data_IF_535889154474
#
_entry.id   IF_535889154474
#
_cell.length_a   1.000
_cell.length_b   1.000
_cell.length_c   1.000
_cell.angle_alpha   90.00
_cell.angle_beta   90.00
_cell.angle_gamma   90.00
#
_symmetry.space_group_name_H-M   'P 1'
#
loop_
_entity.id
_entity.type
_entity.pdbx_description
1 polymer ?
#
# COMPACT_ATOMS: atom_id res chain seq x y z
N UNK A 1 -16.20 -17.53 2.46
CA UNK A 1 -15.14 -16.86 1.63
C UNK A 1 -13.65 -17.34 1.93
N UNK A 2 -13.50 -17.70 3.42
CA UNK A 2 -11.78 -17.60 4.28
C UNK A 2 -11.51 -18.83 3.31
N UNK A 3 -12.21 -20.18 2.47
CA UNK A 3 -10.95 -21.13 1.95
C UNK A 3 -10.53 -21.00 0.66
N UNK A 4 -10.76 -19.84 -0.16
CA UNK A 4 -10.20 -19.81 -1.47
C UNK A 4 -8.77 -20.17 -1.50
N UNK A 5 -7.75 -20.63 -1.66
CA UNK A 5 -6.41 -20.94 -2.08
C UNK A 5 -6.48 -20.92 -3.71
N UNK A 6 -4.71 -20.76 -3.62
CA UNK A 6 -4.17 -20.83 -5.31
C UNK A 6 -4.73 -19.35 -5.91
N UNK A 7 -4.75 -19.32 -7.00
CA UNK A 7 -5.24 -17.90 -8.11
C UNK A 7 -6.20 -17.41 -7.43
N UNK A 8 -7.31 -18.00 -6.64
CA UNK A 8 -8.55 -17.39 -6.54
C UNK A 8 -8.52 -16.50 -5.03
N UNK A 9 -7.55 -16.25 -3.79
CA UNK A 9 -7.25 -15.89 -3.14
C UNK A 9 -7.94 -14.38 -2.49
N UNK A 10 -8.42 -13.69 -2.35
CA UNK A 10 -8.33 -12.57 -1.74
C UNK A 10 -7.14 -12.17 -0.46
N UNK A 11 -6.86 -10.63 -0.54
CA UNK A 11 -6.28 -10.36 0.61
C UNK A 11 -7.14 -9.17 1.00
N UNK A 12 -7.12 -9.42 2.21
CA UNK A 12 -8.09 -9.17 3.21
C UNK A 12 -7.51 -7.27 3.90
N UNK A 13 -8.14 -6.30 3.59
CA UNK A 13 -7.58 -5.10 4.04
C UNK A 13 -8.18 -4.63 5.36
N UNK A 14 -6.64 -4.43 6.40
CA UNK A 14 -6.98 -4.58 7.48
C UNK A 14 -6.25 -2.92 7.98
N UNK A 15 -5.95 -2.26 7.24
CA UNK A 15 -5.46 -0.62 7.05
C UNK A 15 -5.62 0.18 5.87
N UNK A 16 -6.11 1.02 5.87
CA UNK A 16 -5.73 1.67 4.92
C UNK A 16 -5.88 3.57 5.16
N UNK A 17 -4.61 4.04 4.17
CA UNK A 17 -3.96 5.53 4.15
C UNK A 17 -3.44 6.19 3.05
N UNK A 18 -4.78 6.83 2.70
CA UNK A 18 -4.51 7.33 1.70
C UNK A 18 -4.54 9.19 1.59
N UNK A 19 -3.70 9.40 1.66
CA UNK A 19 -3.04 11.48 1.62
C UNK A 19 -3.19 11.69 -0.15
N UNK A 20 -3.95 13.14 -0.06
CA UNK A 20 -4.19 13.96 -1.33
C UNK A 20 -3.58 15.19 -0.97
N UNK A 21 -2.74 16.03 -1.09
CA UNK A 21 -2.41 17.15 -0.44
C UNK A 21 -2.33 17.21 0.72
N UNK A 22 -3.71 17.89 1.37
CA UNK A 22 -3.69 17.84 3.18
C UNK A 22 -4.70 16.97 3.78
N UNK A 23 -5.59 15.98 2.32
CA UNK A 23 -7.03 15.53 3.09
C UNK A 23 -6.27 14.27 2.89
N UNK A 24 -7.15 13.31 4.20
CA UNK A 24 -6.32 11.97 3.85
C UNK A 24 -8.11 11.06 4.16
N UNK A 25 -8.08 10.13 3.41
CA UNK A 25 -9.08 9.21 3.66
C UNK A 25 -10.23 10.17 3.36
N UNK A 26 -11.27 9.87 4.84
CA UNK A 26 -12.69 9.69 4.42
C UNK A 26 -12.82 11.35 3.94
N UNK A 27 -11.64 12.28 4.06
CA UNK A 27 -11.62 13.78 3.95
C UNK A 27 -12.10 13.63 2.11
N UNK A 28 -10.83 13.07 1.80
CA UNK A 28 -10.68 13.17 0.46
C UNK A 28 -12.28 12.40 -0.58
N UNK A 29 -12.57 11.41 0.31
CA UNK A 29 -13.82 10.94 -0.69
C UNK A 29 -15.08 12.04 -0.06
N UNK A 30 -15.44 12.61 0.97
CA UNK A 30 -15.78 13.73 1.15
C UNK A 30 -15.82 14.89 0.43
N UNK A 31 -14.57 15.58 -0.36
CA UNK A 31 -14.37 16.66 -0.70
C UNK A 31 -14.76 16.05 -2.44
N UNK A 32 -14.72 15.00 -2.65
CA UNK A 32 -14.79 14.36 -3.78
C UNK A 32 -16.27 14.34 -4.45
N UNK A 33 -17.70 14.11 -3.22
CA UNK A 33 -18.88 13.82 -3.32
C UNK A 33 -19.29 14.99 -3.01
N UNK A 34 -18.72 15.77 -2.33
CA UNK A 34 -19.25 17.42 -2.00
C UNK A 34 -18.83 18.25 -3.48
N UNK A 35 -18.11 17.87 -4.37
CA UNK A 35 -17.91 18.90 -5.51
C UNK A 35 -18.53 18.37 -6.63
N UNK A 36 -19.29 16.87 -6.52
CA UNK A 36 -20.29 16.05 -7.05
C UNK A 36 -19.51 16.54 -9.09
N UNK A 37 -18.44 16.40 -9.44
CA UNK A 37 -18.07 17.25 -10.79
C UNK A 37 -16.57 16.24 -11.16
N UNK A 38 -17.02 15.22 -12.25
CA UNK A 38 -15.87 14.67 -12.92
C UNK A 38 -14.84 14.68 -13.72
N UNK A 39 -15.06 16.56 -13.76
CA UNK A 39 -14.35 17.10 -14.93
C UNK A 39 -13.31 18.29 -14.10
N UNK A 40 -13.74 18.22 -12.40
CA UNK A 40 -13.12 19.51 -11.62
C UNK A 40 -12.56 19.07 -11.08
N UNK A 41 -11.53 19.13 -9.98
CA UNK A 41 -10.95 19.43 -8.86
C UNK A 41 -11.51 20.02 -7.93
N UNK A 42 -11.11 19.36 -6.14
CA UNK A 42 -11.95 19.54 -5.10
C UNK A 42 -10.41 20.88 -4.56
N UNK A 43 -9.29 20.53 -4.94
CA UNK A 43 -7.93 21.35 -4.62
C UNK A 43 -8.07 22.38 -4.87
N UNK A 44 -7.58 23.50 -4.24
CA UNK A 44 -7.80 24.82 -4.04
C UNK A 44 -7.00 25.15 -5.67
N UNK A 45 -7.44 26.75 -5.98
CA UNK A 45 -7.42 27.37 -6.92
C UNK A 45 -6.43 28.25 -6.86
N UNK A 46 -6.39 28.48 -5.53
CA UNK A 46 -5.54 29.14 -4.94
C UNK A 46 -4.30 29.35 -3.92
N UNK A 47 -2.97 30.21 -4.42
CA UNK A 47 -1.78 30.04 -4.34
C UNK A 47 -1.86 29.79 -2.89
N UNK A 48 -2.27 30.91 -2.03
CA UNK A 48 -2.24 31.14 -0.39
C UNK A 48 -2.39 30.10 -0.17
N UNK A 49 -3.13 29.12 -0.67
CA UNK A 49 -3.54 27.73 0.40
C UNK A 49 -2.46 26.54 0.42
N UNK A 50 -1.09 26.84 -0.10
CA UNK A 50 -0.34 25.98 -0.42
C UNK A 50 1.25 26.46 0.35
N UNK A 51 1.98 26.04 0.72
CA UNK A 51 3.19 26.30 1.43
C UNK A 51 4.51 27.17 0.22
N UNK A 52 4.36 28.21 0.97
CA UNK A 52 5.32 29.04 0.62
C UNK A 52 6.77 28.53 0.16
N UNK A 53 7.46 28.65 1.50
CA UNK A 53 8.75 27.79 1.39
C UNK A 53 9.15 26.60 1.61
N UNK A 54 10.79 26.47 0.85
CA UNK A 54 11.01 24.70 0.59
C UNK A 54 10.98 23.91 2.40
N UNK A 55 11.08 24.28 3.34
CA UNK A 55 11.07 23.99 4.20
C UNK A 55 9.60 23.73 5.16
N UNK A 56 8.71 24.48 4.74
CA UNK A 56 7.40 24.31 5.23
C UNK A 56 6.93 23.30 4.10
N UNK A 57 7.38 23.26 2.75
CA UNK A 57 6.69 21.96 2.13
C UNK A 57 7.30 20.38 2.47
N UNK A 58 8.46 20.34 3.01
CA UNK A 58 9.33 19.58 3.80
C UNK A 58 8.69 18.81 4.94
N UNK A 59 8.06 20.05 5.64
CA UNK A 59 7.42 19.75 7.28
C UNK A 59 6.18 19.17 6.75
N UNK A 60 5.37 19.89 5.97
CA UNK A 60 4.38 19.43 5.36
C UNK A 60 4.57 17.70 4.91
N UNK A 61 4.91 17.72 4.15
CA UNK A 61 5.68 16.51 3.13
C UNK A 61 5.62 15.28 4.29
N UNK A 62 6.25 15.44 5.65
CA UNK A 62 6.38 14.70 6.75
C UNK A 62 5.63 14.37 7.21
N UNK A 63 4.66 15.53 7.96
CA UNK A 63 3.06 15.06 8.63
C UNK A 63 2.31 14.20 7.65
N UNK A 64 2.37 14.70 5.99
CA UNK A 64 1.35 13.89 5.10
C UNK A 64 1.83 12.38 5.37
N UNK A 65 2.66 12.07 4.93
CA UNK A 65 3.51 10.58 5.29
C UNK A 65 3.48 10.60 6.13
N UNK A 66 3.78 10.21 7.65
CA UNK A 66 3.53 9.93 8.95
C UNK A 66 2.38 9.51 9.02
N UNK A 67 1.13 10.46 8.35
CA UNK A 67 -0.28 10.17 9.09
C UNK A 67 -0.71 8.90 7.94
N UNK A 68 -0.44 9.20 6.57
CA UNK A 68 -0.68 8.11 5.83
C UNK A 68 -0.16 6.44 6.01
N UNK A 69 0.85 7.16 6.83
CA UNK A 69 1.71 5.38 6.97
C UNK A 69 1.15 5.09 8.19
N UNK A 70 0.86 6.53 8.95
CA UNK A 70 -0.30 5.79 10.39
C UNK A 70 -1.81 5.07 10.47
N UNK A 71 -2.32 5.77 8.80
CA UNK A 71 -3.55 5.08 8.92
C UNK A 71 -3.24 3.66 8.33
N UNK A 72 -2.42 3.72 7.44
CA UNK A 72 -2.04 2.56 6.55
C UNK A 72 -1.46 1.26 7.65
N UNK A 73 -0.28 1.80 8.43
CA UNK A 73 -0.17 0.80 9.50
C UNK A 73 -0.33 0.35 10.98
N UNK A 74 -0.83 1.19 11.13
CA UNK A 74 -1.49 1.55 12.59
C UNK A 74 -2.20 0.02 13.15
N UNK A 75 -2.70 -0.72 12.31
CA UNK A 75 -3.39 -2.25 12.77
C UNK A 75 -2.34 -3.27 12.75
N UNK A 76 -0.84 -2.77 11.96
CA UNK A 76 -0.05 -3.86 12.33
C UNK A 76 0.20 -4.58 13.56
N UNK A 77 0.79 -5.88 13.94
CA UNK A 77 0.97 -6.21 15.00
C UNK A 77 2.26 -5.96 15.35
N UNK A 78 2.39 -5.71 16.82
CA UNK A 78 3.58 -4.95 17.53
C UNK A 78 4.47 -6.32 17.47
N UNK A 79 5.60 -5.73 17.93
CA UNK A 79 6.61 -6.46 17.78
C UNK A 79 6.70 -7.91 17.22
N UNK A 80 6.53 -7.81 15.61
CA UNK A 80 6.09 -8.76 14.63
C UNK A 80 6.50 -7.57 13.68
N UNK A 81 8.03 -8.77 12.89
CA UNK A 81 8.05 -8.24 11.77
C UNK A 81 7.78 -8.14 10.33
N UNK A 82 7.08 -6.56 9.90
CA UNK A 82 5.98 -7.05 9.06
C UNK A 82 6.96 -7.13 7.92
N UNK A 83 6.79 -7.46 6.90
CA UNK A 83 7.19 -7.26 5.62
C UNK A 83 6.54 -6.45 4.53
N UNK A 84 7.23 -5.40 3.96
CA UNK A 84 6.92 -3.78 3.21
C UNK A 84 7.16 -4.00 1.85
N UNK A 85 6.61 -3.67 0.94
CA UNK A 85 6.84 -3.18 -0.32
C UNK A 85 6.49 -1.75 -0.54
N UNK A 86 7.58 -1.29 -1.02
CA UNK A 86 7.52 0.31 -0.98
C UNK A 86 7.78 0.87 -2.52
N UNK A 87 7.57 1.91 -2.86
CA UNK A 87 7.17 2.52 -4.48
C UNK A 87 7.28 3.81 -4.01
N UNK A 88 8.51 4.17 -4.71
CA UNK A 88 8.65 5.82 -4.97
C UNK A 88 8.87 6.15 -6.32
N UNK A 89 8.47 7.74 -6.67
CA UNK A 89 9.17 8.11 -8.28
C UNK A 89 10.37 7.87 -8.71
N UNK A 90 10.46 7.24 -9.93
CA UNK A 90 12.07 7.44 -10.78
C UNK A 90 12.85 8.55 -9.86
N UNK A 91 14.39 8.20 -9.70
CA UNK A 91 14.93 8.87 -9.45
C UNK A 91 16.16 9.21 -10.42
N UNK A 92 17.29 10.52 -10.27
CA UNK A 92 18.77 10.26 -10.95
C UNK A 92 19.17 8.75 -10.10
N UNK A 93 19.95 8.78 -11.28
CA UNK A 93 20.83 7.90 -10.57
C UNK A 93 22.17 7.77 -10.23
N UNK A 94 22.47 9.41 -9.73
CA UNK A 94 23.53 9.52 -8.92
C UNK A 94 22.96 9.31 -7.37
N UNK A 95 21.47 9.57 -7.35
CA UNK A 95 20.65 9.58 -6.10
C UNK A 95 20.97 8.64 -5.52
N UNK A 96 21.53 8.40 -4.36
CA UNK A 96 21.65 7.23 -3.44
C UNK A 96 19.94 7.40 -2.71
N UNK A 97 19.01 7.93 -2.54
CA UNK A 97 17.67 7.95 -2.12
C UNK A 97 17.12 6.63 -2.84
N UNK A 98 16.61 5.30 -2.08
CA UNK A 98 15.96 4.58 -2.74
C UNK A 98 14.66 4.67 -1.97
N UNK A 99 13.33 4.38 -2.51
CA UNK A 99 12.07 4.09 -1.83
C UNK A 99 11.81 3.22 -0.56
N UNK A 100 13.00 2.28 0.04
CA UNK A 100 12.83 1.30 1.09
C UNK A 100 13.40 2.40 2.35
N UNK A 101 14.38 3.65 1.94
CA UNK A 101 14.99 4.39 2.82
C UNK A 101 13.54 5.48 3.78
N UNK A 102 12.70 5.20 3.59
CA UNK A 102 11.74 5.93 3.65
C UNK A 102 10.85 5.31 5.01
N UNK A 103 11.30 3.89 5.43
CA UNK A 103 10.32 2.86 5.72
C UNK A 103 10.64 3.30 7.43
N UNK A 104 11.97 3.22 7.45
CA UNK A 104 12.51 4.01 9.17
C UNK A 104 11.99 5.39 9.67
N UNK A 105 12.18 6.36 8.48
CA UNK A 105 11.51 7.57 9.18
C UNK A 105 9.86 7.71 9.05
N UNK A 106 9.46 6.93 8.43
CA UNK A 106 7.64 6.69 8.55
C UNK A 106 7.41 5.97 9.98
N UNK A 107 8.17 4.68 10.30
CA UNK A 107 8.09 4.54 11.26
C UNK A 107 7.87 5.44 12.75
N UNK A 108 9.02 6.37 12.61
CA UNK A 108 8.92 7.31 13.58
C UNK A 108 7.69 8.83 13.81
N UNK A 109 7.69 8.68 12.23
CA UNK A 109 6.76 10.00 12.41
C UNK A 109 5.49 9.30 12.53
N UNK A 110 4.99 8.02 12.01
CA UNK A 110 3.54 7.61 12.53
C UNK A 110 3.30 7.19 13.99
N UNK A 111 4.38 7.27 15.01
CA UNK A 111 4.19 6.79 16.19
C UNK A 111 4.57 5.24 16.35
N UNK A 112 5.02 4.29 15.59
CA UNK A 112 4.69 2.89 15.23
C UNK A 112 6.59 2.53 16.37
N UNK A 113 6.69 2.70 17.10
CA UNK A 113 7.86 2.46 17.77
C UNK A 113 7.80 0.97 18.09
N UNK A 114 7.23 0.54 18.50
CA UNK A 114 7.10 -0.70 18.85
C UNK A 114 6.82 -1.57 17.50
N UNK A 115 6.25 -1.66 16.35
CA UNK A 115 6.12 -2.03 15.09
C UNK A 115 7.88 -2.07 14.67
N UNK A 116 7.38 -3.49 14.00
CA UNK A 116 8.64 -4.06 13.41
C UNK A 116 8.37 -3.70 12.11
N UNK A 117 9.33 -3.76 11.14
CA UNK A 117 9.19 -3.16 9.87
C UNK A 117 10.68 -4.29 9.16
N UNK A 118 10.50 -4.71 7.97
CA UNK A 118 11.24 -5.08 7.22
C UNK A 118 11.53 -5.00 5.57
N UNK A 119 12.39 -4.43 4.93
CA UNK A 119 12.06 -3.95 3.33
C UNK A 119 12.11 -5.56 2.50
N UNK A 120 10.89 -5.61 1.91
CA UNK A 120 10.36 -6.67 1.22
C UNK A 120 10.96 -6.73 0.19
N UNK A 121 10.76 -5.88 -0.48
CA UNK A 121 10.93 -4.98 -1.83
C UNK A 121 10.80 -3.81 -2.14
N UNK A 122 11.54 -3.21 -3.07
CA UNK A 122 11.32 -1.98 -3.26
C UNK A 122 11.41 -1.32 -5.10
N UNK A 123 10.80 -0.37 -5.45
CA UNK A 123 11.02 0.02 -6.57
C UNK A 123 11.15 1.85 -6.58
N UNK A 124 12.13 2.54 -7.27
CA UNK A 124 11.86 4.10 -7.81
C UNK A 124 11.28 3.78 -9.54
N UNK A 125 10.69 3.82 -9.60
CA UNK A 125 9.28 3.61 -11.06
C UNK A 125 7.99 4.41 -11.18
N UNK A 126 7.76 4.47 -12.48
CA UNK A 126 6.42 5.17 -12.97
C UNK A 126 5.25 4.79 -13.20
N UNK A 127 5.81 2.85 -12.70
CA UNK A 127 4.71 2.25 -12.66
C UNK A 127 4.51 1.58 -11.58
N UNK A 128 3.25 2.49 -11.29
CA UNK A 128 2.55 1.98 -9.93
C UNK A 128 1.94 1.14 -9.35
N UNK A 129 1.21 0.53 -10.71
CA UNK A 129 0.61 -0.68 -10.78
C UNK A 129 1.26 -1.49 -10.25
N UNK A 130 2.49 -2.01 -10.99
CA UNK A 130 3.49 -2.82 -10.76
C UNK A 130 2.75 -3.64 -9.05
N UNK A 131 3.51 -2.47 -8.33
CA UNK A 131 3.00 -2.78 -6.97
C UNK A 131 2.40 -3.85 -6.18
N UNK A 132 1.00 -3.65 -6.86
CA UNK A 132 -0.35 -4.71 -6.20
C UNK A 132 0.10 -6.45 -7.44
N UNK A 133 0.47 -6.37 -8.37
CA UNK A 133 1.29 -7.40 -8.58
C UNK A 133 2.13 -8.04 -7.88
N UNK A 134 2.92 -7.45 -7.31
CA UNK A 134 4.24 -7.42 -6.85
C UNK A 134 4.13 -8.10 -5.23
N UNK A 135 2.79 -7.49 -4.47
CA UNK A 135 2.31 -8.13 -3.68
C UNK A 135 1.26 -9.69 -3.75
N UNK A 136 0.12 -9.80 -4.42
CA UNK A 136 0.32 -11.04 -5.23
C UNK A 136 1.05 -12.06 -4.84
N UNK A 137 2.31 -11.77 -5.91
CA UNK A 137 3.52 -12.85 -6.01
C UNK A 137 4.07 -12.56 -5.18
N UNK A 138 4.07 -11.86 -3.98
CA UNK A 138 5.20 -12.23 -2.66
C UNK A 138 3.89 -12.98 -1.39
N UNK A 139 2.59 -13.17 -1.37
CA UNK A 139 1.84 -14.16 -0.67
C UNK A 139 1.63 -15.37 -1.54
N UNK A 140 1.83 -15.62 -3.28
CA UNK A 140 1.93 -16.84 -3.44
C UNK A 140 3.25 -17.21 -3.47
N UNK A 141 4.45 -16.50 -3.20
CA UNK A 141 6.07 -17.27 -2.93
C UNK A 141 6.02 -17.64 -1.43
N UNK A 142 5.09 -17.22 -0.35
CA UNK A 142 5.30 -17.26 0.68
C UNK A 142 4.06 -17.32 2.11
N UNK A 143 3.55 -18.75 1.46
CA UNK A 143 2.36 -19.31 1.66
C UNK A 143 1.86 -19.00 3.50
N UNK A 144 3.24 -19.05 4.20
CA UNK A 144 2.96 -19.03 5.54
C UNK A 144 2.74 -17.66 6.31
N UNK A 145 3.63 -16.47 5.52
CA UNK A 145 3.24 -15.07 5.61
C UNK A 145 1.78 -14.46 5.77
N UNK A 146 1.45 -13.72 7.41
CA UNK A 146 -0.22 -13.63 7.83
C UNK A 146 -0.24 -12.01 7.05
N UNK A 147 0.75 -11.35 6.73
CA UNK A 147 0.39 -9.89 6.10
C UNK A 147 1.77 -9.59 6.00
N UNK A 148 1.21 -8.23 4.93
CA UNK A 148 2.23 -7.68 4.60
C UNK A 148 1.76 -5.84 4.26
N UNK A 149 2.58 -4.86 4.41
CA UNK A 149 2.33 -3.74 3.90
C UNK A 149 3.01 -3.10 2.68
N UNK A 150 2.03 -2.62 2.06
CA UNK A 150 2.16 -1.91 0.82
C UNK A 150 2.08 -0.31 0.97
N UNK A 151 3.40 0.11 0.74
CA UNK A 151 3.60 1.86 0.36
C UNK A 151 4.02 2.81 -0.39
N UNK A 152 3.39 3.86 -0.69
CA UNK A 152 4.19 4.95 -1.57
C UNK A 152 3.81 6.31 -1.58
N UNK A 153 4.59 6.58 -2.08
CA UNK A 153 4.50 8.46 -1.81
C UNK A 153 5.31 9.16 -3.05
N UNK A 154 4.31 9.79 -3.40
CA UNK A 154 4.63 10.88 -4.69
C UNK A 154 4.06 12.41 -4.51
N UNK A 155 4.74 13.35 -5.24
CA UNK A 155 4.32 14.68 -5.50
C UNK A 155 5.63 15.74 -6.24
N UNK A 156 5.04 16.81 -6.08
CA UNK A 156 6.06 17.59 -6.97
C UNK A 156 7.65 17.58 -6.03
N UNK A 157 7.54 18.12 -4.70
CA UNK A 157 8.80 18.02 -3.72
C UNK A 157 10.00 17.10 -3.84
N UNK A 158 9.00 15.30 -3.96
CA UNK A 158 9.78 14.52 -3.71
C UNK A 158 10.62 14.41 -5.18
N UNK A 159 10.15 14.80 -6.20
CA UNK A 159 10.14 14.36 -6.98
C UNK A 159 11.45 15.36 -7.69
N UNK A 160 11.38 16.37 -7.43
CA UNK A 160 12.57 17.15 -7.20
C UNK A 160 13.67 17.07 -6.48
N UNK A 161 13.30 16.27 -5.48
CA UNK A 161 14.50 15.55 -4.42
C UNK A 161 15.19 14.82 -5.10
N UNK A 162 14.23 13.95 -5.74
CA UNK A 162 15.14 12.78 -6.40
C UNK A 162 15.64 13.05 -7.88
N UNK A 163 15.63 14.05 -8.38
CA UNK A 163 15.82 14.94 -9.71
C UNK A 163 16.29 13.93 -10.80
N UNK A 164 15.08 13.42 -11.04
CA UNK A 164 14.76 12.22 -12.47
C UNK A 164 14.33 13.43 -13.23
N UNK A 165 15.51 13.02 -14.54
CA UNK A 165 15.30 13.67 -16.34
C UNK A 165 14.10 13.64 -16.48
N UNK A 166 13.12 14.98 -16.43
CA UNK A 166 11.83 15.27 -16.62
C UNK A 166 10.51 15.05 -15.64
N UNK A 167 11.52 15.04 -14.71
CA UNK A 167 10.11 14.93 -13.67
C UNK A 167 9.70 16.44 -12.61
N UNK A 168 10.20 17.06 -13.67
CA UNK A 168 9.77 19.11 -13.22
C UNK A 168 10.99 19.75 -12.67
N UNK A 169 10.73 20.60 -12.43
CA UNK A 169 11.58 21.59 -11.86
C UNK A 169 11.58 22.02 -10.62
N UNK A 170 12.09 22.73 -9.81
CA UNK A 170 12.00 23.10 -8.38
C UNK A 170 10.81 23.40 -8.15
N UNK A 171 10.26 23.74 -7.19
CA UNK A 171 9.09 24.01 -6.84
C UNK A 171 9.16 25.73 -6.84
N UNK A 172 8.07 26.28 -7.36
CA UNK A 172 8.27 28.23 -7.17
C UNK A 172 9.00 28.82 -6.04
N UNK A 173 9.40 29.86 -6.18
CA UNK A 173 9.34 30.96 -5.26
C UNK A 173 7.96 31.72 -5.02
N UNK A 174 8.07 31.21 -3.44
CA UNK A 174 6.42 31.67 -2.44
C UNK A 174 5.43 30.22 -3.07
N UNK A 175 4.03 30.95 -2.36
CA UNK A 175 2.70 30.33 -2.93
C UNK A 175 2.69 29.76 -4.64
N UNK A 176 2.36 28.55 -4.30
CA UNK A 176 1.97 27.94 -5.74
C UNK A 176 1.32 26.62 -5.48
N UNK A 177 0.15 26.38 -6.74
CA UNK A 177 0.04 25.63 -6.92
C UNK A 177 0.52 24.70 -7.36
N UNK A 178 1.03 23.54 -6.43
CA UNK A 178 1.88 22.41 -6.70
C UNK A 178 1.45 21.84 -8.19
N UNK A 179 2.21 21.35 -9.19
CA UNK A 179 1.80 20.48 -10.27
C UNK A 179 1.70 19.05 -10.04
N UNK A 180 2.11 18.31 -9.21
CA UNK A 180 1.44 16.68 -8.57
C UNK A 180 1.32 17.60 -7.34
N UNK A 181 0.07 17.44 -6.58
CA UNK A 181 -0.07 17.27 -4.87
C UNK A 181 0.36 16.15 -4.44
N UNK A 182 0.69 16.39 -3.37
CA UNK A 182 1.48 15.55 -1.85
C UNK A 182 0.42 13.89 -2.15
N UNK A 183 1.16 12.97 -2.39
CA UNK A 183 -0.02 11.57 -2.48
C UNK A 183 0.51 10.55 -1.64
N UNK A 184 0.46 10.09 -0.85
CA UNK A 184 0.77 8.88 -0.10
C UNK A 184 -0.58 7.60 -0.21
N UNK A 185 -0.04 6.72 -0.19
CA UNK A 185 -1.05 5.69 -0.12
C UNK A 185 -0.07 4.50 0.53
N UNK A 186 -0.92 3.80 1.29
CA UNK A 186 -0.66 2.78 2.82
C UNK A 186 -1.99 1.70 2.71
N UNK A 187 -1.76 0.54 2.19
CA UNK A 187 -2.21 -0.81 2.72
C UNK A 187 -1.81 -1.83 3.63
N UNK A 188 -2.53 -2.32 4.99
CA UNK A 188 -2.09 -3.74 5.57
C UNK A 188 -3.08 -4.81 4.93
N UNK A 189 -2.19 -5.41 4.41
CA UNK A 189 -3.26 -6.70 3.61
C UNK A 189 -2.87 -8.30 4.77
N UNK A 190 -3.94 -8.77 5.01
CA UNK A 190 -3.90 -10.09 5.61
C UNK A 190 -4.22 -11.30 5.52
N UNK A 191 -3.97 -12.47 5.53
CA UNK A 191 -4.93 -13.36 5.46
C UNK A 191 -4.94 -14.35 6.79
N UNK A 192 -6.49 -14.25 7.10
CA UNK A 192 -6.74 -14.85 7.99
C UNK A 192 -6.88 -16.20 8.41
N UNK A 193 -6.64 -16.97 7.27
CA UNK A 193 -6.50 -18.08 7.33
C UNK A 193 -5.24 -19.07 7.91
N UNK A 194 -4.33 -17.84 7.32
CA UNK A 194 -2.90 -18.01 7.82
C UNK A 194 -3.14 -17.91 9.38
N UNK A 195 -3.26 -17.10 9.95
CA UNK A 195 -3.73 -16.75 11.18
C UNK A 195 -3.83 -17.82 12.12
N UNK A 196 -5.45 -18.20 11.59
CA UNK A 196 -6.46 -19.69 12.15
C UNK A 196 -5.42 -20.69 12.12
N UNK A 197 -4.67 -21.01 10.80
CA UNK A 197 -3.88 -22.06 11.12
C UNK A 197 -2.57 -22.06 11.61
N UNK A 198 -1.75 -21.37 11.15
CA UNK A 198 -0.48 -21.23 11.70
C UNK A 198 0.00 -20.59 12.97
N UNK A 199 -0.92 -19.67 13.88
CA UNK A 199 -0.45 -19.11 14.59
C UNK A 199 -1.41 -19.28 15.72
N UNK A 200 -2.49 -18.90 15.44
CA UNK A 200 -4.43 -18.85 16.55
C UNK A 200 -3.57 -20.26 17.31
N UNK A 201 -3.21 -22.02 16.90
CA UNK A 201 -3.64 -22.84 17.83
C UNK A 201 -2.09 -23.04 19.08
N UNK A 202 -1.48 -22.05 18.37
CA UNK A 202 0.14 -22.03 18.99
C UNK A 202 0.32 -20.85 20.07
N UNK A 203 -0.83 -19.74 19.81
CA UNK A 203 -0.55 -18.60 20.58
C UNK A 203 -0.32 -18.87 22.19
N UNK A 204 0.36 -18.02 22.95
CA UNK A 204 1.22 -18.06 24.04
C UNK A 204 0.16 -17.01 25.05
N UNK A 205 -0.02 -17.23 26.34
CA UNK A 205 -0.52 -16.65 27.21
C UNK A 205 0.62 -15.49 27.93
N UNK A 206 0.84 -14.23 28.00
CA UNK A 206 1.90 -13.08 27.82
C UNK A 206 0.74 -12.11 28.45
N UNK A 207 1.50 -11.52 29.39
CA UNK A 207 1.13 -9.68 29.37
C UNK A 207 1.78 -9.49 28.70
N UNK A 208 0.53 -8.05 28.27
CA UNK A 208 1.37 -7.02 27.51
C UNK A 208 2.22 -5.92 28.06
N UNK A 209 2.54 -6.33 29.06
CA UNK A 209 3.49 -5.00 29.94
C UNK A 209 4.23 -5.33 29.79
N UNK A 210 4.99 -5.40 28.42
CA UNK A 210 6.90 -5.79 28.74
C UNK A 210 7.53 -4.82 27.92
N UNK A 211 9.23 -5.08 28.40
CA UNK A 211 10.06 -4.18 28.04
C UNK A 211 11.35 -4.93 27.88
N UNK A 212 12.43 -4.24 27.32
CA UNK A 212 13.20 -4.84 26.71
C UNK A 212 14.38 -6.05 27.77
N UNK A 213 14.13 -5.80 29.16
CA UNK A 213 14.48 -6.68 30.26
C UNK A 213 13.82 -7.85 30.19
N UNK A 214 12.47 -8.08 30.21
CA UNK A 214 11.67 -9.23 30.07
C UNK A 214 12.23 -10.39 29.01
N UNK A 215 13.62 -10.69 29.04
CA UNK A 215 14.12 -11.27 28.09
C UNK A 215 13.84 -13.11 28.81
N UNK A 216 13.08 -13.30 29.40
CA UNK A 216 12.39 -14.99 29.50
C UNK A 216 11.25 -15.09 28.40
N UNK A 217 11.03 -13.70 27.77
CA UNK A 217 9.62 -13.72 26.73
C UNK A 217 10.32 -13.86 24.84
N UNK A 218 9.79 -14.90 24.21
CA UNK A 218 10.10 -15.16 23.09
C UNK A 218 10.21 -14.04 22.37
N UNK A 219 9.04 -13.44 22.03
CA UNK A 219 8.89 -11.76 22.00
C UNK A 219 9.86 -11.12 22.01
N UNK A 220 10.57 -10.77 23.51
CA UNK A 220 11.33 -10.09 23.76
C UNK A 220 12.71 -10.01 23.37
N UNK A 221 13.17 -11.53 23.15
CA UNK A 221 14.15 -11.90 22.47
C UNK A 221 14.19 -11.20 21.01
N UNK A 222 13.32 -11.53 20.32
CA UNK A 222 13.01 -11.17 19.03
C UNK A 222 13.32 -9.72 18.88
N UNK A 223 12.68 -9.15 19.42
CA UNK A 223 12.79 -7.47 19.64
C UNK A 223 14.26 -7.20 19.57
N UNK A 224 14.60 -7.31 20.62
CA UNK A 224 15.97 -7.18 21.51
C UNK A 224 16.82 -7.74 19.99
N UNK A 225 16.90 -9.27 19.36
CA UNK A 225 17.95 -9.45 18.46
C UNK A 225 17.55 -8.63 16.64
N UNK A 226 15.93 -7.76 16.63
CA UNK A 226 16.31 -7.24 15.31
C UNK A 226 16.79 -5.80 15.71
N UNK A 227 16.94 -5.17 16.84
CA UNK A 227 17.52 -4.35 17.01
C UNK A 227 18.93 -4.15 17.14
N UNK A 228 19.74 -5.07 17.44
CA UNK A 228 20.50 -5.54 17.84
C UNK A 228 21.50 -5.79 16.22
N UNK A 229 20.71 -6.02 15.66
CA UNK A 229 21.00 -5.99 13.85
C UNK A 229 20.55 -4.83 13.58
N UNK A 230 19.90 -4.19 13.51
CA UNK A 230 19.23 -2.84 12.90
C UNK A 230 20.01 -2.13 13.06
N UNK A 231 20.41 -1.54 14.47
CA UNK A 231 21.49 -1.07 15.07
C UNK A 231 23.18 -0.58 14.88
N UNK A 232 23.56 -2.35 14.63
CA UNK A 232 24.74 -2.51 13.98
C UNK A 232 25.55 -1.72 13.00
N UNK A 233 26.42 -1.15 13.77
CA UNK A 233 27.12 0.17 12.50
C UNK A 233 28.65 -0.52 12.03
N UNK A 234 29.06 -1.99 11.95
CA UNK A 234 30.08 -2.99 11.73
C UNK A 234 30.32 -2.41 9.98
N UNK A 235 31.22 -2.86 9.75
CA UNK A 235 31.49 -2.59 8.44
C UNK A 235 30.61 -4.21 7.66
N UNK A 236 30.50 -4.97 8.87
CA UNK A 236 29.88 -6.15 8.25
C UNK A 236 28.48 -6.18 8.40
N UNK A 237 27.90 -5.20 9.23
CA UNK A 237 26.57 -5.56 9.42
C UNK A 237 25.65 -5.31 8.32
N UNK A 238 24.27 -5.33 8.01
CA UNK A 238 23.63 -5.14 6.93
C UNK A 238 23.84 -3.43 6.33
N UNK A 239 23.83 -2.49 7.16
CA UNK A 239 24.33 -0.86 6.80
C UNK A 239 25.19 -0.94 6.25
N UNK A 240 26.47 -1.46 6.73
CA UNK A 240 27.94 -1.63 5.89
C UNK A 240 28.06 -2.18 4.63
N UNK A 241 27.65 -3.53 4.65
CA UNK A 241 27.66 -4.34 3.78
C UNK A 241 26.43 -3.72 2.42
N UNK A 242 25.21 -3.16 2.74
CA UNK A 242 24.27 -2.24 2.09
C UNK A 242 25.35 -0.84 0.94
N UNK A 243 25.68 -0.41 2.07
CA UNK A 243 26.72 0.77 1.52
C UNK A 243 27.94 0.28 0.55
N UNK A 244 28.56 -0.78 0.84
CA UNK A 244 29.81 -1.24 0.16
C UNK A 244 28.83 -1.32 -1.47
N UNK A 245 28.08 -2.00 -1.32
CA UNK A 245 27.39 -2.60 -2.65
C UNK A 245 26.84 -1.22 -3.22
N UNK A 246 26.04 -0.81 -2.78
CA UNK A 246 25.98 0.66 -3.50
C UNK A 246 26.62 1.81 -3.82
N UNK A 247 28.02 1.70 -3.17
CA UNK A 247 29.51 2.04 -3.86
C UNK A 247 30.34 1.57 -4.90
N UNK A 248 29.96 -0.14 -4.67
CA UNK A 248 30.60 -0.83 -5.87
C UNK A 248 29.80 -0.78 -7.49
N UNK A 249 28.08 -0.27 -7.07
CA UNK A 249 27.38 0.08 -7.98
C UNK A 249 27.65 1.47 -8.92
N UNK A 250 28.17 2.72 -7.92
CA UNK A 250 28.68 4.02 -8.43
C UNK A 250 27.84 4.45 -7.92
N UNK A 251 27.82 4.43 -6.33
CA UNK A 251 26.97 5.74 -5.97
C UNK A 251 28.15 6.23 -5.44
N UNK A 252 28.08 7.49 -5.34
CA UNK A 252 29.13 8.22 -4.69
C UNK A 252 29.73 8.35 -3.53
N UNK A 253 27.92 8.56 -2.67
CA UNK A 253 28.07 8.78 -1.08
C UNK A 253 26.53 8.05 -1.17
N UNK A 254 26.97 6.80 -0.27
CA UNK A 254 25.58 6.22 -0.25
C UNK A 254 25.10 6.00 1.12
N UNK A 255 24.07 5.85 1.51
CA UNK A 255 23.52 6.60 2.96
C UNK A 255 22.75 5.09 3.23
N UNK A 256 23.16 4.99 4.68
CA UNK A 256 22.71 3.96 5.66
C UNK A 256 20.92 3.94 5.24
N UNK A 257 20.48 3.06 5.05
CA UNK A 257 19.33 2.60 4.58
C UNK A 257 18.26 2.22 6.13
N UNK A 258 18.95 1.95 7.13
CA UNK A 258 18.23 2.21 8.57
C UNK A 258 17.29 0.93 8.78
N UNK A 259 17.06 0.52 8.07
CA UNK A 259 16.05 -1.11 7.87
C UNK A 259 16.33 -1.73 7.51
N UNK A 260 16.13 -3.28 7.89
CA UNK A 260 16.46 -4.39 7.39
C UNK A 260 15.64 -4.89 6.40
N UNK A 261 16.51 -5.74 5.94
CA UNK A 261 16.11 -6.29 4.49
C UNK A 261 15.34 -7.43 5.17
N UNK A 262 14.70 -8.47 4.30
CA UNK A 262 13.82 -9.91 4.67
C UNK A 262 14.93 -11.00 4.53
N UNK A 263 15.44 -10.56 3.53
CA UNK A 263 16.46 -11.48 3.23
C UNK A 263 17.98 -11.56 4.35
N UNK A 264 18.17 -10.12 4.33
CA UNK A 264 19.36 -10.40 5.85
C UNK A 264 18.45 -10.83 7.21
N UNK A 265 17.05 -10.73 7.21
CA UNK A 265 16.54 -11.00 8.45
C UNK A 265 16.68 -12.56 8.61
N UNK A 266 15.87 -12.95 7.43
CA UNK A 266 15.92 -14.45 7.30
C UNK A 266 16.91 -15.19 7.40
N UNK A 267 17.95 -14.80 6.91
CA UNK A 267 19.47 -15.61 6.94
C UNK A 267 20.06 -15.85 8.28
N UNK A 268 19.73 -14.59 9.13
CA UNK A 268 20.24 -14.33 10.35
C UNK A 268 19.27 -15.38 12.11
N UNK A 269 17.81 -15.63 11.53
CA UNK A 269 17.01 -16.31 12.13
C UNK A 269 17.66 -17.58 12.85
N UNK A 270 18.16 -18.61 12.08
CA UNK A 270 19.01 -19.79 12.13
C UNK A 270 19.77 -19.44 13.81
N UNK A 271 20.35 -18.69 14.11
CA UNK A 271 21.22 -18.03 15.09
C UNK A 271 20.18 -17.65 16.42
N UNK A 272 19.62 -16.97 15.97
CA UNK A 272 18.29 -16.49 16.99
C UNK A 272 17.81 -17.64 17.60
N UNK A 273 16.92 -17.95 16.89
CA UNK A 273 16.63 -20.02 17.05
C UNK A 273 16.95 -20.85 18.12
N UNK A 274 18.50 -20.67 18.20
CA UNK A 274 19.01 -21.05 19.32
C UNK A 274 19.15 -20.54 20.43
N UNK A 275 18.22 -19.11 20.54
CA UNK A 275 18.24 -19.12 21.84
C UNK A 275 16.79 -18.82 22.20
N UNK A 276 16.12 -19.74 21.92
CA UNK A 276 14.40 -19.50 22.14
C UNK A 276 14.58 -21.04 22.29
N UNK A 277 13.79 -21.60 23.46
CA UNK A 277 13.29 -23.15 23.89
C UNK A 277 11.98 -23.29 23.42
N UNK A 278 11.16 -22.28 22.78
CA UNK A 278 9.78 -22.70 21.71
C UNK A 278 8.72 -23.35 22.52
N UNK A 279 8.54 -22.95 23.32
CA UNK A 279 7.81 -22.88 24.94
C UNK A 279 6.05 -22.34 24.49
N UNK A 280 5.37 -23.48 24.40
CA UNK A 280 4.21 -22.79 24.47
C UNK A 280 3.21 -24.17 24.32
N UNK A 281 1.77 -24.38 23.55
CA UNK A 281 1.03 -24.74 23.45
C UNK A 281 1.47 -25.65 21.76
N UNK A 282 1.25 -26.45 21.45
CA UNK A 282 1.41 -27.50 20.41
C UNK A 282 3.12 -27.46 19.75
N UNK A 283 3.09 -28.49 18.55
CA UNK A 283 4.19 -28.30 18.09
C UNK A 283 4.30 -27.16 17.18
N UNK A 284 4.39 -25.83 17.65
CA UNK A 284 4.76 -24.43 16.50
C UNK A 284 5.99 -24.90 16.02
N UNK A 285 6.13 -24.79 14.55
CA UNK A 285 7.05 -24.48 13.91
C UNK A 285 7.40 -23.54 13.24
N UNK A 286 8.59 -22.92 14.07
CA UNK A 286 8.73 -21.14 13.55
C UNK A 286 9.41 -21.04 11.84
N UNK A 287 8.85 -20.22 11.22
CA UNK A 287 8.85 -19.82 10.00
C UNK A 287 9.88 -18.45 9.72
N UNK A 288 10.17 -18.20 8.74
CA UNK A 288 10.83 -17.02 8.31
C UNK A 288 10.39 -15.79 8.48
N UNK A 289 8.47 -15.91 8.17
CA UNK A 289 7.90 -14.71 8.36
C UNK A 289 7.06 -14.75 10.20
N UNK A 290 7.16 -16.34 10.98
CA UNK A 290 6.80 -16.49 11.50
C UNK A 290 7.55 -16.78 12.96
N UNK A 291 8.71 -16.11 13.26
CA UNK A 291 9.63 -16.23 13.82
C UNK A 291 9.67 -17.06 15.06
N UNK A 292 8.44 -16.28 16.15
CA UNK A 292 8.59 -17.08 17.37
C UNK A 292 7.24 -16.54 17.37
N UNK A 293 6.07 -17.61 18.62
CA UNK A 293 4.59 -17.69 18.32
C UNK A 293 4.07 -16.39 19.29
N UNK A 294 3.40 -16.22 18.54
CA UNK A 294 2.49 -14.81 18.98
C UNK A 294 1.69 -14.91 20.43
N UNK A 295 1.77 -13.95 20.97
CA UNK A 295 1.03 -13.82 22.06
C UNK A 295 -0.71 -13.65 22.11
N UNK A 296 -1.29 -14.15 22.97
CA UNK A 296 -2.65 -14.17 23.27
C UNK A 296 -3.35 -12.46 22.64
N UNK A 297 -2.49 -11.70 23.24
CA UNK A 297 -2.36 -9.97 22.78
C UNK A 297 -2.40 -9.78 21.64
N UNK A 298 -1.41 -9.98 20.97
CA UNK A 298 -1.14 -9.73 19.64
C UNK A 298 -2.15 -10.68 18.51
N UNK A 299 -3.34 -11.80 19.14
CA UNK A 299 -4.23 -12.50 18.78
C UNK A 299 -5.13 -11.63 18.97
N UNK A 300 -5.43 -10.79 20.21
CA UNK A 300 -6.55 -9.94 20.06
C UNK A 300 -6.10 -8.45 19.40
N UNK A 301 -4.67 -7.83 19.18
CA UNK A 301 -5.12 -6.90 18.27
C UNK A 301 -5.50 -7.43 16.81
N UNK A 302 -4.73 -8.52 16.19
CA UNK A 302 -5.23 -8.08 15.12
C UNK A 302 -6.97 -9.03 14.67
N UNK A 303 -7.67 -9.62 15.74
CA UNK A 303 -8.64 -9.88 16.01
C UNK A 303 -10.18 -8.58 16.30
N UNK A 304 -9.31 -7.38 17.03
CA UNK A 304 -9.79 -6.17 17.05
C UNK A 304 -9.31 -5.33 15.91
N UNK A 305 -8.58 -5.31 14.65
CA UNK A 305 -8.15 -4.73 13.99
C UNK A 305 -9.77 -4.48 13.00
N UNK A 306 -9.77 -3.55 12.35
CA UNK A 306 -11.37 -3.15 11.37
C UNK A 306 -10.56 -4.15 10.05
N UNK A 307 -11.89 -4.66 9.30
CA UNK A 307 -11.66 -5.05 8.50
C UNK A 307 -12.70 -3.78 7.07
N UNK A 308 -11.41 -3.20 5.97
CA UNK A 308 -11.82 -2.08 5.20
C UNK A 308 -12.76 -3.05 4.26
N UNK A 309 -12.33 -4.12 3.30
CA UNK A 309 -12.67 -5.24 2.65
C UNK A 309 -11.49 -5.88 1.63
N UNK A 310 -11.87 -6.33 0.91
CA UNK A 310 -10.89 -7.19 0.00
C UNK A 310 -10.62 -6.59 -0.78
N UNK A 311 -9.04 -6.36 -1.34
CA UNK A 311 -8.27 -6.41 -2.37
C UNK A 311 -8.16 -7.64 -3.26
N UNK A 312 -8.80 -8.08 -4.62
CA UNK A 312 -8.58 -8.44 -5.49
C UNK A 312 -7.14 -9.04 -6.38
N UNK A 313 -6.85 -10.08 -6.75
CA UNK A 313 -5.87 -10.10 -7.87
C UNK A 313 -5.73 -9.34 -8.85
N UNK A 314 -4.78 -8.38 -9.23
CA UNK A 314 -4.64 -7.41 -10.76
C UNK A 314 -5.38 -8.31 -11.92
N UNK A 315 -6.09 -7.78 -12.77
CA UNK A 315 -6.20 -8.88 -14.20
C UNK A 315 -5.03 -7.33 -15.38
N UNK A 316 -3.62 -8.05 -15.75
CA UNK A 316 -3.20 -6.97 -16.91
C UNK A 316 -3.84 -7.78 -18.26
N UNK A 317 -3.84 -6.41 -18.78
CA UNK A 317 -4.19 -6.41 -19.69
C UNK A 317 -3.44 -5.60 -21.09
N UNK A 318 -2.87 -6.32 -21.91
CA UNK A 318 -1.88 -5.84 -22.92
C UNK A 318 -2.90 -5.00 -23.82
N UNK A 319 -2.20 -3.96 -24.59
CA UNK A 319 -2.74 -2.90 -25.42
C UNK A 319 -1.91 -2.14 -26.11
N UNK A 320 -0.80 -3.46 -26.70
CA UNK A 320 0.21 -3.06 -27.24
C UNK A 320 0.36 -4.20 -28.18
N UNK A 321 0.32 -4.13 -29.87
CA UNK A 321 1.05 -5.32 -30.49
C UNK A 321 2.22 -6.08 -29.99
N UNK A 322 2.49 -7.09 -30.91
CA UNK A 322 4.17 -7.82 -30.66
C UNK A 322 5.39 -6.80 -30.84
N UNK A 323 4.98 -5.53 -31.55
CA UNK A 323 6.07 -4.48 -31.83
C UNK A 323 6.24 -3.84 -30.41
N UNK A 324 5.65 -4.08 -29.74
CA UNK A 324 5.33 -2.98 -28.56
C UNK A 324 4.59 -1.53 -28.66
N UNK A 325 3.66 -1.54 -30.11
CA UNK A 325 2.92 -0.37 -30.54
C UNK A 325 1.48 -0.47 -30.04
N UNK A 326 0.62 0.75 -29.70
CA UNK A 326 -0.27 0.25 -29.00
C UNK A 326 -1.17 0.11 -30.29
N UNK A 327 -2.40 -0.64 -29.25
CA UNK A 327 -3.46 -1.31 -30.49
C UNK A 327 -4.37 -0.04 -31.14
N UNK A 328 -5.35 -0.32 -31.91
CA UNK A 328 -6.12 0.70 -32.18
C UNK A 328 -7.91 1.06 -31.12
N UNK A 329 -7.99 1.76 -30.83
CA UNK A 329 -9.08 1.91 -30.14
C UNK A 329 -9.96 1.22 -30.04
N UNK A 330 -10.55 0.56 -31.06
CA UNK A 330 -11.22 -0.54 -31.29
C UNK A 330 -11.14 -2.13 -30.59
N UNK A 331 -9.56 -1.89 -30.75
CA UNK A 331 -9.24 -3.16 -30.48
C UNK A 331 -8.51 -3.50 -28.93
N UNK A 332 -7.99 -2.05 -28.31
CA UNK A 332 -8.07 -1.49 -27.06
C UNK A 332 -9.26 -2.09 -25.99
N UNK A 333 -10.28 -1.37 -26.88
CA UNK A 333 -11.38 -1.44 -25.89
C UNK A 333 -12.35 -2.99 -25.90
N UNK A 334 -11.89 -4.06 -27.00
CA UNK A 334 -12.45 -5.40 -26.56
C UNK A 334 -11.12 -6.03 -25.88
N UNK A 335 -10.26 -5.30 -25.35
CA UNK A 335 -9.01 -5.87 -24.83
C UNK A 335 -9.32 -5.88 -23.07
N UNK A 336 -9.82 -4.44 -23.32
CA UNK A 336 -10.60 -4.42 -21.55
C UNK A 336 -11.79 -4.64 -21.35
N UNK A 337 -12.49 -4.91 -22.25
CA UNK A 337 -13.50 -5.35 -22.07
C UNK A 337 -13.60 -7.03 -21.52
N UNK A 338 -12.56 -7.80 -22.06
CA UNK A 338 -12.32 -9.10 -21.79
C UNK A 338 -11.44 -8.89 -20.59
N UNK A 339 -10.22 -8.06 -20.06
CA UNK A 339 -9.83 -7.93 -18.93
C UNK A 339 -11.04 -7.77 -17.89
N UNK A 340 -11.71 -6.58 -18.10
CA UNK A 340 -13.20 -6.60 -17.02
C UNK A 340 -13.72 -7.82 -16.80
N UNK A 341 -14.61 -8.23 -17.97
CA UNK A 341 -15.28 -9.43 -17.99
C UNK A 341 -14.75 -10.99 -16.80
N UNK A 342 -12.92 -11.10 -17.08
CA UNK A 342 -12.30 -11.90 -16.01
C UNK A 342 -11.98 -11.13 -14.37
N UNK A 343 -12.14 -10.10 -14.28
CA UNK A 343 -12.24 -9.17 -13.81
C UNK A 343 -13.52 -9.36 -12.33
N UNK A 344 -14.37 -8.88 -13.24
CA UNK A 344 -15.68 -9.39 -12.48
C UNK A 344 -15.90 -10.92 -12.52
N UNK A 345 -15.43 -11.88 -13.04
CA UNK A 345 -15.94 -13.23 -12.55
C UNK A 345 -15.21 -13.73 -11.29
N UNK A 346 -14.02 -12.91 -10.90
CA UNK A 346 -13.26 -13.39 -9.55
C UNK A 346 -13.84 -12.95 -8.83
N UNK A 347 -14.84 -11.47 -8.87
CA UNK A 347 -15.99 -11.20 -7.43
C UNK A 347 -16.40 -12.19 -6.93
N UNK A 348 -16.58 -12.70 -5.56
CA UNK A 348 -17.48 -13.65 -4.72
C UNK A 348 -19.29 -13.51 -5.33
N UNK A 349 -19.95 -14.03 -5.31
CA UNK A 349 -21.25 -14.43 -5.49
C UNK A 349 -22.28 -13.18 -6.47
N UNK A 350 -21.18 -13.24 -7.84
CA UNK A 350 -21.73 -12.66 -8.81
C UNK A 350 -22.14 -11.14 -8.59
N UNK A 351 -21.10 -10.47 -7.51
CA UNK A 351 -21.41 -9.03 -7.39
C UNK A 351 -20.83 -8.04 -9.02
N UNK A 352 -21.47 -7.16 -8.68
CA UNK A 352 -21.20 -6.50 -10.27
C UNK A 352 -20.79 -5.26 -9.04
N UNK A 353 -19.24 -4.58 -9.95
CA UNK A 353 -18.71 -3.41 -9.73
C UNK A 353 -20.15 -1.97 -10.18
N UNK A 354 -19.84 -1.25 -8.99
CA UNK A 354 -20.75 -0.17 -8.72
C UNK A 354 -19.91 0.95 -9.26
N UNK A 355 -18.75 1.17 -9.00
CA UNK A 355 -17.65 2.30 -9.52
C UNK A 355 -16.54 1.83 -10.36
N UNK A 356 -16.05 2.47 -10.79
CA UNK A 356 -14.92 2.68 -11.55
C UNK A 356 -13.99 3.96 -11.09
N UNK A 357 -12.84 3.58 -10.56
CA UNK A 357 -11.63 4.64 -10.46
C UNK A 357 -10.59 4.57 -11.76
N UNK A 358 -10.54 5.62 -12.12
CA UNK A 358 -9.01 5.78 -13.07
C UNK A 358 -8.25 6.60 -13.13
N UNK A 359 -7.84 7.40 -14.17
CA UNK A 359 -6.60 8.29 -13.73
C UNK A 359 -6.26 8.94 -15.49
N UNK A 360 -7.01 10.21 -15.53
CA UNK A 360 -6.55 10.68 -17.19
C UNK A 360 -5.15 11.16 -17.26
N UNK A 361 -4.78 11.39 -16.07
CA UNK A 361 -3.51 12.50 -15.92
C UNK A 361 -2.59 12.18 -17.17
N UNK A 362 -1.58 12.86 -17.64
CA UNK A 362 -0.74 12.31 -18.64
C UNK A 362 -1.07 12.41 -20.28
N UNK A 363 -3.06 11.65 -20.02
CA UNK A 363 -3.00 11.29 -21.40
C UNK A 363 -4.60 11.30 -21.17
N UNK A 364 -5.43 12.25 -21.58
CA UNK A 364 -7.01 12.00 -21.52
C UNK A 364 -7.44 11.13 -22.23
N UNK A 365 -6.97 10.77 -23.75
CA UNK A 365 -7.45 10.00 -24.48
C UNK A 365 -7.48 8.19 -23.90
N UNK A 366 -7.24 8.64 -23.10
CA UNK A 366 -6.72 7.00 -22.43
C UNK A 366 -8.05 6.47 -21.96
N UNK A 367 -9.07 7.33 -21.44
CA UNK A 367 -10.69 7.40 -21.09
C UNK A 367 -11.53 6.64 -22.08
N UNK A 368 -10.77 7.02 -23.86
CA UNK A 368 -12.06 6.21 -24.64
C UNK A 368 -12.36 4.91 -25.01
N UNK A 369 -11.33 4.43 -24.90
CA UNK A 369 -11.19 2.65 -25.22
C UNK A 369 -11.81 1.97 -23.73
N UNK A 370 -11.54 2.67 -22.56
CA UNK A 370 -12.22 1.79 -21.17
C UNK A 370 -13.55 2.42 -21.46
N UNK A 371 -14.40 3.54 -21.98
CA UNK A 371 -15.42 3.84 -21.91
C UNK A 371 -16.23 3.02 -23.06
N UNK A 372 -15.61 2.72 -24.21
CA UNK A 372 -16.27 1.57 -25.06
C UNK A 372 -16.27 0.20 -24.28
N UNK A 373 -15.18 -0.06 -23.46
CA UNK A 373 -15.33 -1.35 -23.23
C UNK A 373 -16.68 -1.35 -22.41
N UNK A 374 -16.70 -0.23 -21.11
CA UNK A 374 -17.79 -0.64 -20.41
C UNK A 374 -18.81 -0.78 -20.85
N UNK A 375 -19.35 0.24 -22.16
CA UNK A 375 -20.77 0.42 -23.01
C UNK A 375 -20.61 -0.85 -23.47
N UNK A 376 -20.03 -2.17 -24.02
CA UNK A 376 -19.84 -3.15 -24.57
C UNK A 376 -20.19 -4.14 -23.62
N UNK A 377 -19.52 -3.69 -22.17
CA UNK A 377 -20.52 -4.82 -20.77
C UNK A 377 -21.65 -4.63 -20.90
N UNK A 378 -22.68 -3.63 -20.90
CA UNK A 378 -23.62 -3.26 -20.65
C UNK A 378 -24.09 -2.70 -19.41
N UNK A 379 -24.96 -3.06 -18.72
CA UNK A 379 -25.79 -1.85 -17.53
C UNK A 379 -25.17 -2.80 -16.43
N UNK A 380 -24.40 -3.55 -16.75
CA UNK A 380 -23.91 -5.04 -15.31
C UNK A 380 -22.09 -3.67 -14.92
N UNK A 381 -22.18 -3.29 -15.77
CA UNK A 381 -20.66 -1.79 -15.71
C UNK A 381 -21.08 -0.78 -15.35
N UNK A 382 -20.21 0.37 -14.22
CA UNK A 382 -20.64 1.66 -14.07
C UNK A 382 -20.34 2.30 -15.77
N UNK A 383 -21.09 3.27 -15.71
CA UNK A 383 -20.51 4.55 -16.68
C UNK A 383 -19.39 5.18 -15.80
N UNK A 384 -18.27 5.66 -16.85
CA UNK A 384 -17.68 7.10 -17.23
C UNK A 384 -18.51 8.39 -16.93
N UNK A 385 -19.64 8.35 -17.62
CA UNK A 385 -20.18 9.79 -17.32
C UNK A 385 -20.98 10.09 -16.62
N UNK A 386 -21.06 9.12 -15.50
CA UNK A 386 -22.18 9.20 -14.42
C UNK A 386 -21.13 9.71 -13.03
N UNK A 387 -21.26 10.51 -12.49
CA UNK A 387 -20.77 11.09 -11.65
C UNK A 387 -20.42 10.58 -10.40
N UNK A 388 -21.35 9.55 -10.01
CA UNK A 388 -21.57 8.72 -9.07
C UNK A 388 -21.09 6.88 -9.18
N UNK A 389 -20.65 6.65 -10.18
CA UNK A 389 -20.12 5.62 -11.13
C UNK A 389 -18.78 5.80 -11.30
N UNK A 390 -18.31 6.75 -12.58
CA UNK A 390 -17.06 7.01 -12.99
C UNK A 390 -16.35 8.04 -12.55
N UNK A 391 -15.38 7.72 -11.44
CA UNK A 391 -14.37 8.16 -11.07
C UNK A 391 -13.05 8.92 -11.40
N UNK A 392 -12.98 9.63 -12.44
CA UNK A 392 -11.58 10.21 -13.05
C UNK A 392 -10.66 10.63 -11.98
N UNK A 393 -9.59 10.33 -11.30
CA UNK A 393 -8.85 10.99 -10.23
C UNK A 393 -7.95 11.77 -10.47
N UNK A 394 -7.43 11.78 -12.20
CA UNK A 394 -6.82 13.11 -12.52
C UNK A 394 -7.54 13.98 -12.85
N UNK A 395 -9.19 14.20 -12.68
CA UNK A 395 -9.66 15.39 -12.97
C UNK A 395 -9.45 15.81 -11.27
N UNK A 396 -10.02 14.77 -10.62
CA UNK A 396 -11.03 15.51 -9.40
C UNK A 396 -10.12 15.51 -8.74
N UNK A 397 -8.63 14.84 -8.16
CA UNK A 397 -7.65 15.62 -7.81
C UNK A 397 -6.55 16.23 -8.66
N UNK A 398 -5.89 15.26 -9.49
CA UNK A 398 -4.66 15.67 -10.06
C UNK A 398 -3.48 14.51 -9.99
N UNK A 399 -2.76 14.89 -10.78
CA UNK A 399 -1.57 13.67 -11.03
C UNK A 399 -0.73 13.57 -9.45
N UNK A 400 -1.19 12.16 -8.98
CA UNK A 400 -0.42 11.55 -7.74
C UNK A 400 0.32 10.68 -8.05
N UNK A 401 0.71 10.47 -9.47
CA UNK A 401 2.13 9.84 -9.81
C UNK A 401 1.92 8.01 -9.80
N UNK A 402 3.35 7.91 -8.95
CA UNK A 402 3.43 5.86 -8.63
C UNK A 402 2.40 5.89 -7.50
N UNK A 403 1.49 7.02 -6.72
CA UNK A 403 0.10 6.57 -6.07
C UNK A 403 -0.53 6.21 -6.28
N UNK A 404 -1.05 7.09 -7.66
CA UNK A 404 -2.38 6.68 -8.42
C UNK A 404 -3.35 5.59 -8.22
N UNK A 405 -2.65 4.28 -7.93
CA UNK A 405 -3.39 2.85 -7.78
C UNK A 405 -3.58 2.68 -6.72
N UNK A 406 -3.18 2.74 -5.69
CA UNK A 406 -3.20 2.68 -4.04
C UNK A 406 -4.45 3.82 -3.61
N UNK A 407 -4.05 5.14 -4.11
CA UNK A 407 -5.01 6.48 -4.10
C UNK A 407 -6.87 5.98 -4.48
N UNK A 408 -6.72 5.30 -5.59
CA UNK A 408 -7.77 4.48 -6.36
C UNK A 408 -8.45 3.52 -5.61
N UNK A 409 -7.37 2.75 -5.27
CA UNK A 409 -7.96 1.51 -4.16
C UNK A 409 -8.32 1.97 -2.94
N UNK A 410 -7.35 2.49 -1.99
CA UNK A 410 -8.05 3.56 -0.97
C UNK A 410 -9.77 3.93 -1.45
N UNK A 411 -9.69 4.52 -2.20
CA UNK A 411 -11.21 5.34 -2.46
C UNK A 411 -12.25 4.48 -2.84
N UNK A 412 -11.74 3.00 -3.40
CA UNK A 412 -12.90 2.45 -4.10
C UNK A 412 -13.31 1.86 -2.61
N UNK A 413 -12.59 1.16 -1.87
CA UNK A 413 -12.57 0.75 -0.30
C UNK A 413 -13.57 1.36 0.11
N UNK A 414 -13.15 2.43 0.67
CA UNK A 414 -13.77 3.81 1.07
C UNK A 414 -15.26 4.15 0.69
N UNK A 415 -15.47 4.18 -0.63
CA UNK A 415 -17.11 4.01 -1.69
C UNK A 415 -17.48 2.52 -1.35
N UNK A 416 -17.11 1.43 -1.34
CA UNK A 416 -17.36 0.15 -1.06
C UNK A 416 -17.94 0.05 0.22
N UNK A 417 -17.15 0.18 1.64
CA UNK A 417 -17.57 0.50 2.91
C UNK A 417 -18.74 1.43 3.24
N UNK A 418 -18.54 2.43 2.58
CA UNK A 418 -19.61 3.17 3.05
C UNK A 418 -21.40 3.23 2.12
N UNK A 419 -21.08 2.78 0.36
CA UNK A 419 -22.20 2.68 0.14
C UNK A 419 -22.32 1.04 -0.07
N UNK A 420 -21.83 0.42 -0.36
CA UNK A 420 -21.96 -0.96 -0.73
C UNK A 420 -21.53 -1.42 -1.70
N UNK A 421 -21.88 -2.76 -2.53
CA UNK A 421 -21.11 -2.69 -4.00
C UNK A 421 -19.38 -2.85 -3.94
N UNK A 422 -19.22 -3.91 -5.03
CA UNK A 422 -17.73 -3.66 -5.48
C UNK A 422 -17.14 -2.53 -6.06
N UNK A 423 -16.02 -2.19 -6.34
CA UNK A 423 -15.10 -0.57 -6.75
C UNK A 423 -14.16 -1.54 -7.57
N UNK A 424 -13.93 -0.82 -9.18
CA UNK A 424 -12.91 -1.16 -9.71
C UNK A 424 -11.60 -0.37 -10.17
N UNK A 425 -10.34 -0.22 -9.95
CA UNK A 425 -9.51 0.73 -10.54
C UNK A 425 -8.92 0.11 -11.86
N UNK A 426 -9.17 1.06 -12.20
CA UNK A 426 -7.99 0.67 -13.70
C UNK A 426 -7.17 2.07 -13.85
N UNK A 427 -5.74 1.16 -14.15
CA UNK A 427 -4.92 2.03 -13.86
C UNK A 427 -4.10 1.53 -15.44
N UNK A 428 -3.85 2.74 -16.40
CA UNK A 428 -2.63 2.53 -16.95
C UNK A 428 -1.02 2.69 -16.93
N UNK A 429 -0.49 1.83 -17.69
CA UNK A 429 0.97 1.66 -16.87
C UNK A 429 1.92 1.51 -18.57
N UNK A 430 3.16 2.06 -18.57
CA UNK A 430 4.20 3.10 -19.06
C UNK A 430 4.34 1.75 -19.76
N UNK A 431 4.55 0.56 -19.53
CA UNK A 431 4.46 -0.79 -20.70
C UNK A 431 3.61 -1.09 -21.41
N UNK A 432 2.59 -0.50 -21.69
CA UNK A 432 1.50 -0.51 -22.50
C UNK A 432 0.81 -1.50 -22.65
N UNK A 433 0.48 -1.57 -20.88
CA UNK A 433 -0.52 -2.29 -20.35
C UNK A 433 -1.59 -1.37 -19.63
N UNK A 434 -2.68 -2.24 -18.99
CA UNK A 434 -3.57 -1.75 -18.14
C UNK A 434 -3.87 -2.50 -16.85
N UNK A 435 -3.88 -2.15 -15.68
CA UNK A 435 -4.05 -3.39 -14.78
C UNK A 435 -5.73 -2.72 -14.25
N UNK A 436 -6.40 -3.98 -14.07
CA UNK A 436 -7.71 -3.76 -13.60
C UNK A 436 -7.85 -4.51 -11.73
N UNK A 437 -7.90 -3.80 -10.83
CA UNK A 437 -8.07 -4.26 -9.34
C UNK A 437 -9.71 -4.03 -8.90
N UNK A 438 -9.85 -4.77 -8.66
CA UNK A 438 -11.49 -4.83 -8.02
C UNK A 438 -11.14 -4.51 -6.40
N UNK A 439 -11.73 -3.85 -5.46
CA UNK A 439 -11.97 -3.93 -4.14
C UNK A 439 -13.46 -4.39 -4.46
N UNK A 440 -13.57 -5.36 -2.51
CA UNK A 440 -14.97 -5.54 -2.28
C UNK A 440 -15.40 -5.09 -0.81
N UNK A 441 -16.69 -4.89 -0.34
CA UNK A 441 -16.83 -4.54 1.18
C UNK A 441 -16.69 -6.29 1.83
N UNK A 442 -16.75 -5.76 3.20
CA UNK A 442 -16.29 -6.64 3.88
C UNK A 442 -18.67 -6.84 4.35
N UNK A 443 -18.44 -7.93 4.26
CA UNK A 443 -19.87 -8.67 4.12
C UNK A 443 -20.84 -7.89 6.01
N UNK A 444 -21.90 -7.48 5.95
CA UNK A 444 -22.76 -6.73 6.53
C UNK A 444 -22.35 -7.03 7.70
N UNK A 445 -22.66 -8.11 8.10
CA UNK A 445 -22.68 -8.71 9.49
C UNK A 445 -20.92 -8.68 10.41
N UNK A 446 -19.76 -8.76 9.41
CA UNK A 446 -18.80 -8.53 10.06
C UNK A 446 -18.29 -7.15 10.38
N UNK A 447 -19.31 -5.91 9.41
CA UNK A 447 -19.03 -4.74 9.24
C UNK A 447 -19.54 -4.57 10.72
N UNK A 448 -21.08 -4.68 11.20
CA UNK A 448 -21.78 -4.11 12.32
C UNK A 448 -21.31 -4.89 13.63
N UNK A 449 -20.69 -6.18 13.37
CA UNK A 449 -19.73 -6.78 14.80
C UNK A 449 -18.69 -5.62 15.03
N UNK A 450 -17.78 -4.97 13.85
CA UNK A 450 -16.70 -4.11 14.56
C UNK A 450 -17.38 -2.90 14.96
N UNK A 451 -18.37 -2.05 14.36
CA UNK A 451 -19.19 -1.05 14.28
C UNK A 451 -19.78 -0.59 15.47
N UNK A 452 -20.53 -1.51 16.16
CA UNK A 452 -21.34 -1.77 17.18
C UNK A 452 -20.75 -1.15 18.24
N UNK A 453 -19.82 -2.21 19.37
CA UNK A 453 -19.33 -1.22 20.17
C UNK A 453 -18.14 -0.09 19.81
N UNK A 454 -17.92 0.21 19.05
CA UNK A 454 -16.96 1.33 18.53
C UNK A 454 -17.98 2.79 18.62
N UNK A 455 -19.20 2.45 17.83
CA UNK A 455 -19.83 3.80 17.00
C UNK A 455 -18.32 4.62 16.04
N UNK A 456 -17.75 4.13 15.20
CA UNK A 456 -16.56 4.52 14.80
C UNK A 456 -16.59 3.97 13.11
N UNK A 457 -16.30 5.27 12.20
CA UNK A 457 -15.70 4.67 11.11
C UNK A 457 -14.53 4.43 11.16
N UNK A 458 -13.78 3.20 10.83
CA UNK A 458 -12.88 2.87 10.79
C UNK A 458 -11.52 3.68 9.78
N UNK A 459 -12.30 4.38 8.96
CA UNK A 459 -11.19 5.29 8.06
C UNK A 459 -10.82 6.62 8.72
N UNK A 460 -11.96 6.48 10.09
CA UNK A 460 -10.99 7.87 10.35
C UNK A 460 -9.73 7.35 11.90
N UNK A 461 -9.34 8.36 12.20
CA UNK A 461 -8.40 7.99 13.00
C UNK A 461 -8.95 8.94 14.42
N UNK A 462 -10.11 8.17 15.52
CA UNK A 462 -10.21 8.50 16.82
C UNK A 462 -8.80 8.79 17.14
N UNK A 463 -8.37 10.00 17.90
CA UNK A 463 -7.42 10.36 18.31
C UNK A 463 -7.26 9.49 20.18
#
# INVERSE_FOLDING_TARGET
MLSQTGQNFVLEVRGVGIVTSQQVNTEIWEAIESKADNHATYLSSNPEDYPGGDDDRLDYLRIVTGIGFRYGAGHAIDYWPVPVIIWGPPKDKANAFRAAMHIAGNRQEASLGVTLFLWQDDANTDDGAAMIGKLFQFFDAHPDVPAALVFCRDGSLVRDLLGAPGSGGPSGVGHAIPAMPDSVGALLVTRSDRVDRLIRPFAVEQTAAINKTNTDYDIIKLWNFYWSMTNDRSPESFSGQFQKTEKEAGVEDPLPIGILSSSWWQAHLPEFWKTINNQGPGDFKPTPYIPVRWTTWQLKQFDNAPLFGYLHRPVDVKLTDDHGKLLRTADQAEALKAGWEKAVAALPGEQEPKRVFYDTTGDRQWAIPLNQALAQVGKSAPSLDDVKEGYDIGARIGNTGVSSPLIQIGLGLIASYREGGASATVNRRPNGMASIVMVSPPEASIKSAWEGPRKADPFELKP
#
